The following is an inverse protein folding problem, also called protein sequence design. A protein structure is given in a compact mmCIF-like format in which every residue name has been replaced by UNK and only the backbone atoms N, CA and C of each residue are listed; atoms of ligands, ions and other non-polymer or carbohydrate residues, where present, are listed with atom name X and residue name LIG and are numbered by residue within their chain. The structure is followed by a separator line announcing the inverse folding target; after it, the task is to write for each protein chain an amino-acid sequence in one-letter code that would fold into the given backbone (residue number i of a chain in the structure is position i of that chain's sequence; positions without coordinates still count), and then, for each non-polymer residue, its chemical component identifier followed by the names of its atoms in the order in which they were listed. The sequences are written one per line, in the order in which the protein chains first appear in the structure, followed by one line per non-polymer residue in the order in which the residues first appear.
data_IF_015960566172
#
_entry.id   IF_015960566172
#
_cell.length_a   1.000
_cell.length_b   1.000
_cell.length_c   1.000
_cell.angle_alpha   90.00
_cell.angle_beta   90.00
_cell.angle_gamma   90.00
#
_symmetry.space_group_name_H-M   'P 1'
#
loop_
_entity.id
_entity.type
_entity.pdbx_description
1 polymer ?
#
# COMPACT_ATOMS: atom_id res chain seq x y z
N UNK A 1 29.66 3.75 -21.11
CA UNK A 1 28.20 4.46 -21.32
C UNK A 1 27.24 4.83 -19.67
N UNK A 2 26.89 6.51 -20.10
CA UNK A 2 25.86 6.84 -18.61
C UNK A 2 24.51 6.47 -18.94
N UNK A 3 23.74 5.54 -18.08
CA UNK A 3 22.58 5.39 -18.23
C UNK A 3 21.82 6.07 -17.99
N UNK A 4 20.66 6.53 -18.41
CA UNK A 4 19.56 7.25 -18.40
C UNK A 4 18.92 7.24 -16.43
N UNK A 5 18.92 8.49 -15.83
CA UNK A 5 18.43 7.91 -14.40
C UNK A 5 17.10 7.80 -14.83
N UNK A 6 16.54 6.64 -13.65
CA UNK A 6 15.25 6.28 -13.51
C UNK A 6 14.24 7.01 -13.67
N UNK A 7 13.19 7.27 -14.20
CA UNK A 7 11.91 7.71 -13.80
C UNK A 7 11.03 7.09 -13.19
N UNK A 8 10.87 7.79 -11.44
CA UNK A 8 10.07 6.93 -10.82
C UNK A 8 8.44 7.34 -10.77
N UNK A 9 7.98 8.55 -11.20
CA UNK A 9 6.58 8.65 -11.55
C UNK A 9 6.19 9.26 -12.90
N UNK A 10 5.11 8.66 -13.07
CA UNK A 10 4.96 9.73 -14.90
C UNK A 10 3.61 10.60 -14.78
N UNK A 11 3.31 11.47 -15.57
CA UNK A 11 2.37 12.55 -15.58
C UNK A 11 1.08 11.58 -15.87
N UNK A 12 0.10 11.88 -15.24
CA UNK A 12 -1.24 11.07 -16.21
C UNK A 12 -1.61 11.89 -17.61
N UNK A 13 -1.82 11.17 -18.97
CA UNK A 13 -1.97 11.76 -20.15
C UNK A 13 -3.06 12.56 -20.26
N UNK A 14 -4.27 12.24 -19.15
CA UNK A 14 -5.46 12.93 -19.57
C UNK A 14 -5.40 13.83 -18.33
N UNK A 15 -4.63 14.48 -17.10
CA UNK A 15 -4.79 15.07 -16.40
C UNK A 15 -3.30 15.51 -16.09
N UNK A 16 -3.54 17.11 -15.75
CA UNK A 16 -2.28 18.23 -15.44
C UNK A 16 -2.07 17.57 -13.95
N UNK A 17 -0.72 17.79 -13.88
CA UNK A 17 -0.27 17.99 -12.09
C UNK A 17 -1.02 16.41 -11.79
N UNK A 18 -1.33 15.41 -12.26
CA UNK A 18 -1.57 14.01 -11.52
C UNK A 18 -0.23 13.14 -11.89
N UNK A 19 0.30 12.26 -11.17
CA UNK A 19 1.33 11.46 -11.15
C UNK A 19 1.11 10.16 -10.58
N UNK A 20 1.27 9.15 -11.33
CA UNK A 20 1.63 7.93 -11.33
C UNK A 20 2.78 7.30 -10.98
N UNK A 21 2.89 6.10 -10.46
CA UNK A 21 3.99 5.17 -10.12
C UNK A 21 4.46 4.55 -11.79
N UNK A 22 5.67 4.68 -11.76
CA UNK A 22 6.23 4.15 -13.06
C UNK A 22 6.53 2.48 -12.81
N UNK A 23 6.38 2.16 -13.36
CA UNK A 23 6.31 0.26 -13.88
C UNK A 23 7.76 0.16 -12.88
N UNK A 24 9.10 0.82 -13.35
CA UNK A 24 10.44 0.99 -12.39
C UNK A 24 9.34 0.85 -10.63
N UNK A 25 9.57 1.73 -10.44
CA UNK A 25 8.55 2.14 -9.11
C UNK A 25 8.04 0.88 -8.61
N UNK A 26 6.33 0.72 -9.62
CA UNK A 26 5.82 -0.85 -9.13
C UNK A 26 6.27 -2.14 -8.58
N UNK A 27 7.41 -2.23 -9.29
CA UNK A 27 8.65 -3.00 -9.00
C UNK A 27 9.07 -3.30 -8.18
N UNK A 28 8.92 -2.30 -7.19
CA UNK A 28 9.73 -1.49 -5.88
C UNK A 28 8.89 -1.70 -4.27
N UNK A 29 7.80 -2.00 -5.01
CA UNK A 29 6.59 -1.55 -3.94
C UNK A 29 6.34 -2.89 -2.98
N UNK A 30 6.29 -3.14 -1.78
CA UNK A 30 6.18 -3.53 -0.77
C UNK A 30 4.70 -4.45 -1.12
N UNK A 31 3.85 -3.99 -1.37
CA UNK A 31 2.58 -4.71 -1.86
C UNK A 31 2.46 -4.64 -2.98
N UNK A 32 2.08 -5.18 -3.93
CA UNK A 32 1.42 -4.90 -5.24
C UNK A 32 0.07 -5.47 -5.75
N UNK A 33 -0.67 -6.32 -4.46
CA UNK A 33 -1.63 -7.09 -5.17
C UNK A 33 -2.88 -6.08 -4.59
N UNK A 34 -3.55 -5.19 -5.68
CA UNK A 34 -4.58 -4.24 -5.35
C UNK A 34 -5.94 -4.82 -4.22
N UNK A 35 -5.99 -6.45 -4.39
CA UNK A 35 -7.09 -6.85 -3.73
C UNK A 35 -7.08 -6.44 -2.75
N UNK A 36 -6.26 -6.21 -2.08
CA UNK A 36 -6.02 -6.20 -0.61
C UNK A 36 -7.02 -4.40 0.20
N UNK A 37 -7.17 -3.75 -1.26
CA UNK A 37 -8.23 -2.41 -1.08
C UNK A 37 -9.42 -3.03 -0.68
N UNK A 38 -10.55 -4.35 -1.81
CA UNK A 38 -11.65 -4.65 -1.84
C UNK A 38 -11.99 -5.51 -0.50
N UNK A 39 -10.83 -6.44 0.09
CA UNK A 39 -10.45 -6.99 1.25
C UNK A 39 -10.91 -6.06 2.17
N UNK A 40 -10.31 -5.33 2.80
CA UNK A 40 -9.67 -3.99 3.89
C UNK A 40 -11.36 -3.59 3.68
N UNK A 41 -12.01 -3.58 2.75
CA UNK A 41 -13.01 -2.68 2.81
C UNK A 41 -14.32 -3.78 2.94
N UNK A 42 -14.43 -4.65 3.12
CA UNK A 42 -15.19 -5.92 3.48
C UNK A 42 -15.40 -5.64 4.85
N UNK A 43 -14.62 -5.66 5.64
CA UNK A 43 -14.19 -5.58 6.99
C UNK A 43 -13.29 -5.15 7.67
N UNK A 44 -13.42 -3.52 7.49
CA UNK A 44 -12.03 -2.96 7.79
C UNK A 44 -11.12 -2.99 9.48
N UNK A 45 -12.73 -3.15 10.57
CA UNK A 45 -11.93 -3.24 11.66
C UNK A 45 -11.40 -4.22 12.20
N UNK A 46 -11.77 -6.04 11.11
CA UNK A 46 -11.20 -7.14 11.51
C UNK A 46 -9.85 -7.25 10.22
N UNK A 47 -9.97 -6.40 9.37
CA UNK A 47 -8.40 -6.25 8.32
C UNK A 47 -7.33 -5.39 9.10
N UNK A 48 -7.92 -4.39 9.74
CA UNK A 48 -6.78 -3.80 10.89
C UNK A 48 -6.40 -4.37 12.14
N UNK A 49 -7.39 -5.42 12.81
CA UNK A 49 -6.88 -5.57 13.50
C UNK A 49 -6.24 -7.34 13.47
N UNK A 50 -5.88 -7.64 12.18
CA UNK A 50 -5.29 -8.69 11.59
C UNK A 50 -3.79 -8.07 11.49
N UNK A 51 -3.69 -7.41 10.72
CA UNK A 51 -2.48 -6.17 10.66
C UNK A 51 -1.86 -5.83 11.40
N UNK A 52 -2.46 -5.49 12.65
CA UNK A 52 -2.01 -4.98 14.02
C UNK A 52 -1.82 -6.19 14.85
N UNK A 53 -1.94 -7.11 14.81
CA UNK A 53 -1.49 -8.36 15.92
C UNK A 53 -0.47 -9.08 14.87
N UNK A 54 -0.23 -9.46 13.42
CA UNK A 54 0.71 -10.09 12.78
C UNK A 54 1.72 -8.94 12.78
N UNK A 55 1.52 -7.28 12.61
CA UNK A 55 2.93 -6.54 11.98
C UNK A 55 3.38 -5.67 13.75
N UNK A 56 3.03 -6.05 14.55
CA UNK A 56 2.90 -5.42 15.64
C UNK A 56 3.41 -6.46 16.97
N UNK A 57 4.56 -6.13 17.80
CA UNK A 57 4.80 -6.86 18.86
C UNK A 57 4.28 -6.41 20.19
N UNK A 58 2.83 -6.99 20.66
CA UNK A 58 2.67 -6.48 21.86
C UNK A 58 3.07 -7.29 23.43
N UNK A 59 3.16 -6.60 24.01
CA UNK A 59 3.17 -6.79 25.88
C UNK A 59 2.06 -7.41 26.09
N UNK A 60 0.64 -7.37 25.97
CA UNK A 60 -0.35 -7.47 25.79
C UNK A 60 -1.43 -7.22 24.87
N UNK A 61 -2.28 -8.15 24.14
CA UNK A 61 -3.29 -8.32 23.59
C UNK A 61 -4.57 -7.19 24.35
N UNK A 62 -4.85 -6.79 23.15
CA UNK A 62 -6.40 -6.03 23.25
C UNK A 62 -7.44 -6.96 23.58
N UNK A 63 -8.69 -6.51 23.99
CA UNK A 63 -9.86 -7.16 24.77
C UNK A 63 -10.98 -6.69 23.36
N UNK A 64 -10.69 -5.82 22.84
CA UNK A 64 -11.87 -5.08 22.03
C UNK A 64 -11.17 -4.22 21.45
N UNK A 65 -11.51 -3.88 20.05
CA UNK A 65 -10.98 -3.86 18.67
C UNK A 65 -11.68 -1.73 18.33
N UNK A 66 -12.19 -1.52 17.29
CA UNK A 66 -13.05 -0.12 17.23
C UNK A 66 -14.43 -0.13 17.29
N UNK A 67 -14.98 0.41 17.85
CA UNK A 67 -16.47 0.47 17.88
C UNK A 67 -17.00 1.50 17.84
#
# INVERSE_FOLDING_TARGET
MKREPIKWVVEDPERKNIFWPSEELKKRAWVSDESIYEEAKKDPVAWWAKLAKEGITWFKDWTETYR
#
